data_IF_852962941404
#
_entry.id   IF_852962941404
#
_cell.length_a   1.000
_cell.length_b   1.000
_cell.length_c   1.000
_cell.angle_alpha   90.00
_cell.angle_beta   90.00
_cell.angle_gamma   90.00
#
_symmetry.space_group_name_H-M   'P 1'
#
loop_
_entity.id
_entity.type
_entity.pdbx_description
1 polymer ?
#
# COMPACT_ATOMS: atom_id res chain seq x y z
N UNK A 1 1.13 11.35 34.93
CA UNK A 1 -0.50 11.86 35.32
C UNK A 1 -0.36 13.00 34.16
N UNK A 2 0.32 13.85 34.20
CA UNK A 2 -0.07 15.04 32.61
C UNK A 2 -0.32 14.54 31.39
N UNK A 3 -0.04 12.80 30.72
CA UNK A 3 -0.64 12.73 30.16
C UNK A 3 -1.89 11.79 30.18
N UNK A 4 -3.17 11.43 31.20
CA UNK A 4 -3.90 10.99 31.80
C UNK A 4 -5.30 12.44 31.30
N UNK A 5 -4.81 13.60 32.00
CA UNK A 5 -5.56 14.57 31.75
C UNK A 5 -5.93 15.19 30.39
N UNK A 6 -5.28 14.85 29.36
CA UNK A 6 -5.27 15.60 27.83
C UNK A 6 -6.18 14.33 27.18
N UNK A 7 -6.63 13.48 27.51
CA UNK A 7 -7.57 12.46 27.09
C UNK A 7 -9.03 11.68 27.62
N UNK A 8 -9.44 12.76 28.66
CA UNK A 8 -10.54 12.69 29.27
C UNK A 8 -11.36 13.91 28.87
N UNK A 9 -11.10 15.01 28.41
CA UNK A 9 -11.92 16.20 28.67
C UNK A 9 -11.57 16.39 26.60
N UNK A 10 -12.83 16.06 26.27
CA UNK A 10 -14.08 16.91 25.19
C UNK A 10 -14.47 16.31 24.62
N UNK A 11 -15.51 15.52 24.76
CA UNK A 11 -17.24 14.79 23.98
C UNK A 11 -17.80 15.99 23.74
N UNK A 12 -17.52 17.55 24.03
CA UNK A 12 -18.26 18.79 23.73
C UNK A 12 -18.33 19.00 22.34
N UNK A 13 -19.34 18.60 21.67
CA UNK A 13 -20.34 19.44 20.99
C UNK A 13 -19.47 21.14 20.49
N UNK A 14 -18.69 20.98 18.98
CA UNK A 14 -18.36 21.83 18.95
C UNK A 14 -19.39 23.20 18.66
N UNK A 15 -19.50 23.82 19.42
CA UNK A 15 -20.35 25.00 20.06
C UNK A 15 -19.18 25.94 19.73
N UNK A 16 -19.20 27.07 18.75
CA UNK A 16 -18.80 28.24 18.67
C UNK A 16 -17.16 28.45 19.50
N UNK A 17 -16.50 27.97 19.19
CA UNK A 17 -14.99 28.67 19.42
C UNK A 17 -14.76 29.88 18.49
N UNK A 18 -14.74 31.45 19.20
CA UNK A 18 -14.43 32.18 17.95
C UNK A 18 -13.37 31.91 17.46
N UNK A 19 -12.81 32.35 16.17
CA UNK A 19 -12.19 32.59 15.36
C UNK A 19 -11.01 33.43 15.97
N UNK A 20 -9.63 33.05 16.67
CA UNK A 20 -9.19 34.77 16.53
C UNK A 20 -9.30 35.80 15.19
N UNK A 21 -9.71 36.73 15.73
CA UNK A 21 -9.35 37.85 14.79
C UNK A 21 -8.25 38.24 13.56
N UNK A 22 -7.25 37.81 13.99
CA UNK A 22 -5.91 38.07 13.48
C UNK A 22 -4.91 37.81 13.08
N UNK A 23 -5.32 36.34 11.94
CA UNK A 23 -4.97 35.69 11.26
C UNK A 23 -5.63 36.29 10.18
N UNK A 24 -4.55 36.98 9.27
CA UNK A 24 -4.79 37.20 7.70
C UNK A 24 -4.91 36.52 6.81
N UNK A 25 -6.29 35.99 6.53
CA UNK A 25 -6.98 35.16 5.57
C UNK A 25 -7.02 36.26 4.25
N UNK A 26 -6.50 35.41 3.25
CA UNK A 26 -6.46 36.78 2.45
C UNK A 26 -7.80 36.98 1.36
N UNK A 27 -8.28 38.67 1.30
CA UNK A 27 -9.21 38.89 0.91
C UNK A 27 -9.90 37.81 -0.32
N UNK A 28 -11.27 37.65 -0.24
CA UNK A 28 -11.76 36.91 -1.78
C UNK A 28 -11.83 35.32 -1.12
N UNK A 29 -10.73 34.56 -0.98
CA UNK A 29 -11.11 33.41 -0.51
C UNK A 29 -12.42 32.92 0.52
N UNK A 30 -13.09 32.33 0.12
CA UNK A 30 -14.07 31.51 1.23
C UNK A 30 -13.11 30.59 2.46
N UNK A 31 -13.49 31.12 4.03
CA UNK A 31 -12.95 30.83 4.49
C UNK A 31 -13.16 29.39 5.49
N UNK A 32 -11.91 28.58 5.49
CA UNK A 32 -11.86 27.50 6.01
C UNK A 32 -13.15 26.78 6.87
N UNK A 33 -14.11 26.03 7.22
CA UNK A 33 -15.03 25.64 8.60
C UNK A 33 -14.27 24.70 9.07
N UNK A 34 -13.43 24.43 10.62
CA UNK A 34 -13.08 23.39 10.78
C UNK A 34 -14.08 22.11 11.27
N UNK A 35 -13.80 21.05 11.08
CA UNK A 35 -15.10 20.62 11.59
C UNK A 35 -14.74 19.20 12.74
N UNK A 36 -13.52 19.15 12.56
CA UNK A 36 -12.95 18.40 13.42
C UNK A 36 -11.13 19.15 14.10
N UNK A 37 -11.11 18.77 15.36
CA UNK A 37 -10.14 18.96 16.15
C UNK A 37 -9.45 18.22 16.72
N UNK A 38 -7.98 18.39 17.15
CA UNK A 38 -6.96 17.54 17.81
C UNK A 38 -6.87 16.26 17.00
N UNK A 39 -6.74 15.18 17.64
CA UNK A 39 -5.91 13.92 17.20
C UNK A 39 -6.84 13.58 16.50
N UNK A 40 -8.60 13.20 17.08
CA UNK A 40 -9.48 13.02 15.90
C UNK A 40 -9.20 13.34 14.30
N UNK A 41 -8.67 14.56 14.10
CA UNK A 41 -8.40 15.24 12.26
C UNK A 41 -7.62 14.15 11.80
N UNK A 42 -6.57 13.61 12.63
CA UNK A 42 -5.27 12.57 12.01
C UNK A 42 -6.56 11.17 11.40
N UNK A 43 -7.12 11.18 10.33
CA UNK A 43 -7.90 10.65 9.30
C UNK A 43 -7.23 9.93 8.81
N UNK A 44 -7.46 8.15 8.52
CA UNK A 44 -7.16 6.74 7.49
C UNK A 44 -8.53 6.94 6.15
N UNK A 45 -8.87 8.35 5.93
CA UNK A 45 -9.12 8.70 4.92
C UNK A 45 -10.48 9.03 5.42
N UNK A 46 -11.13 9.89 4.04
CA UNK A 46 -12.47 10.71 3.64
C UNK A 46 -13.04 10.55 2.72
N UNK A 47 -14.57 10.75 2.85
CA UNK A 47 -15.31 10.82 1.59
C UNK A 47 -16.69 11.83 1.80
N UNK A 48 -16.75 12.23 1.08
CA UNK A 48 -17.88 13.57 0.78
C UNK A 48 -19.34 13.20 0.27
N UNK A 49 -20.08 13.27 0.78
CA UNK A 49 -21.46 13.13 -0.13
C UNK A 49 -21.68 14.19 -1.18
N UNK A 50 -22.33 13.81 -2.48
CA UNK A 50 -22.04 14.47 -3.72
C UNK A 50 -22.73 15.83 -3.17
N UNK A 51 -23.57 15.72 -2.84
CA UNK A 51 -24.48 17.26 -2.34
C UNK A 51 -23.94 17.74 -1.13
N UNK A 52 -22.30 17.18 -1.02
CA UNK A 52 -21.84 18.22 0.18
C UNK A 52 -22.65 18.03 1.12
N UNK A 53 -23.61 17.29 1.90
CA UNK A 53 -23.63 17.57 3.37
C UNK A 53 -23.26 16.77 4.38
N UNK A 54 -22.83 15.53 4.16
CA UNK A 54 -21.96 14.29 4.69
C UNK A 54 -20.78 14.02 4.37
N UNK A 55 -19.73 14.42 5.45
CA UNK A 55 -18.49 14.02 5.28
C UNK A 55 -18.44 12.86 5.81
N UNK A 56 -18.22 11.49 5.22
CA UNK A 56 -17.64 9.95 6.19
C UNK A 56 -16.03 10.41 6.32
N UNK A 57 -15.76 10.11 7.73
CA UNK A 57 -14.35 9.91 7.90
C UNK A 57 -13.64 8.79 8.49
N UNK A 58 -12.80 8.23 8.51
CA UNK A 58 -12.18 7.31 9.57
C UNK A 58 -11.33 7.59 10.87
N UNK A 59 -11.57 7.91 11.64
CA UNK A 59 -10.94 8.86 12.71
C UNK A 59 -10.51 7.98 13.94
N UNK A 60 -9.30 8.16 14.90
CA UNK A 60 -8.48 7.50 15.41
C UNK A 60 -9.38 7.38 17.08
N UNK A 61 -9.59 6.26 17.01
CA UNK A 61 -10.09 6.24 18.72
C UNK A 61 -9.34 5.78 19.66
N UNK A 62 -9.06 6.18 20.85
CA UNK A 62 -8.19 5.62 21.95
C UNK A 62 -8.48 4.20 22.28
N UNK A 63 -7.55 3.30 22.33
CA UNK A 63 -7.39 1.91 22.42
C UNK A 63 -6.28 1.70 23.42
N UNK A 64 -6.67 1.44 24.72
CA UNK A 64 -5.09 1.34 25.77
C UNK A 64 -4.00 1.96 25.41
N UNK A 65 -3.19 1.67 24.72
CA UNK A 65 -1.58 2.02 24.90
C UNK A 65 -1.72 2.51 23.13
N UNK A 66 -2.76 1.99 22.30
CA UNK A 66 -3.13 2.17 20.58
C UNK A 66 -4.53 2.68 20.72
N UNK A 67 -4.87 3.21 19.37
CA UNK A 67 -5.88 3.36 18.92
C UNK A 67 -6.53 2.35 17.65
N UNK A 68 -7.67 2.60 17.69
CA UNK A 68 -8.24 1.89 16.70
C UNK A 68 -8.87 2.60 15.50
N UNK A 69 -9.30 2.92 14.58
CA UNK A 69 -9.73 3.84 13.51
C UNK A 69 -11.55 3.11 13.66
N UNK A 70 -12.14 3.95 13.87
CA UNK A 70 -13.87 4.07 13.65
C UNK A 70 -14.26 5.03 12.41
N UNK A 71 -14.78 4.47 11.53
CA UNK A 71 -15.73 5.18 10.79
C UNK A 71 -17.36 6.11 11.27
N UNK A 72 -16.90 7.52 11.10
CA UNK A 72 -18.11 8.08 11.10
C UNK A 72 -18.39 9.15 10.34
N UNK A 73 -19.94 9.82 10.19
CA UNK A 73 -20.82 10.67 9.51
C UNK A 73 -20.71 12.11 10.35
N UNK A 74 -20.77 13.21 9.52
CA UNK A 74 -20.01 14.07 9.66
C UNK A 74 -21.14 15.24 9.43
N UNK A 75 -22.34 15.50 10.15
CA UNK A 75 -22.90 16.84 9.03
C UNK A 75 -22.05 18.37 8.81
N UNK A 76 -22.01 18.52 7.66
CA UNK A 76 -21.27 19.51 7.44
C UNK A 76 -21.77 21.15 7.31
N UNK A 77 -22.96 21.03 7.64
CA UNK A 77 -23.82 22.58 7.80
C UNK A 77 -23.52 22.49 9.59
N UNK A 78 -23.48 21.72 10.24
CA UNK A 78 -23.60 21.85 11.77
C UNK A 78 -22.49 21.19 12.83
N UNK A 79 -21.76 20.41 11.76
CA UNK A 79 -20.49 19.33 12.66
C UNK A 79 -20.75 18.73 13.32
N UNK A 80 -22.17 18.08 13.60
CA UNK A 80 -22.55 16.79 14.41
C UNK A 80 -21.89 15.48 13.87
N UNK A 81 -21.56 14.80 14.60
CA UNK A 81 -20.69 13.77 14.43
C UNK A 81 -21.38 12.53 14.93
N UNK A 82 -22.40 11.36 14.04
CA UNK A 82 -22.36 10.34 14.19
C UNK A 82 -21.80 9.01 13.93
N UNK A 83 -21.30 8.05 14.75
CA UNK A 83 -20.57 6.93 14.74
C UNK A 83 -21.35 6.04 13.49
N UNK A 84 -20.41 5.75 12.48
CA UNK A 84 -21.18 4.37 11.63
C UNK A 84 -20.87 2.62 11.80
N UNK A 85 -19.33 2.81 11.95
CA UNK A 85 -18.61 1.64 12.62
C UNK A 85 -17.67 1.61 13.78
N UNK A 86 -17.80 1.32 14.80
CA UNK A 86 -16.41 1.21 16.01
C UNK A 86 -16.55 -0.39 16.64
N UNK A 87 -15.27 -0.88 15.99
CA UNK A 87 -15.61 -2.40 16.77
C UNK A 87 -13.99 -2.38 17.52
N UNK A 88 -13.78 -3.15 18.38
CA UNK A 88 -12.71 -3.79 19.06
C UNK A 88 -11.84 -4.30 18.23
N UNK A 89 -10.13 -3.97 18.35
CA UNK A 89 -9.39 -4.43 17.84
C UNK A 89 -9.44 -4.89 15.77
N UNK A 90 -10.33 -3.44 15.74
CA UNK A 90 -10.93 -3.53 14.43
C UNK A 90 -10.39 -2.02 13.62
N UNK A 91 -9.66 -1.66 12.41
CA UNK A 91 -9.88 -0.79 11.94
C UNK A 91 -10.35 -0.76 10.86
N UNK A 92 -11.27 0.21 10.60
CA UNK A 92 -12.43 1.14 9.46
C UNK A 92 -11.82 2.10 8.91
N UNK A 93 -11.49 1.84 7.48
CA UNK A 93 -10.50 2.84 7.19
C UNK A 93 -10.99 2.93 5.11
N UNK A 94 -10.29 3.90 4.66
CA UNK A 94 -10.59 4.24 3.24
C UNK A 94 -11.45 4.58 2.82
N UNK A 95 -13.16 4.96 3.36
CA UNK A 95 -14.22 4.93 2.77
C UNK A 95 -14.38 6.36 1.75
N UNK A 96 -15.38 4.89 1.11
CA UNK A 96 -15.71 5.67 -0.27
C UNK A 96 -17.42 6.27 -0.07
N UNK A 97 -18.02 6.94 -1.73
CA UNK A 97 -19.47 7.13 -1.07
C UNK A 97 -20.02 6.67 -2.67
N UNK A 98 -21.20 6.07 -2.68
CA UNK A 98 -21.71 6.03 -4.06
C UNK A 98 -21.97 7.13 -4.96
N UNK A 99 -22.37 7.45 -6.11
CA UNK A 99 -22.36 7.89 -6.43
C UNK A 99 -24.09 9.17 -6.33
N UNK A 100 -24.83 8.06 -6.12
CA UNK A 100 -26.24 8.42 -5.73
C UNK A 100 -25.99 9.14 -4.29
N UNK A 101 -25.38 8.98 -3.57
CA UNK A 101 -24.90 8.96 -2.13
C UNK A 101 -25.54 8.37 -0.87
N UNK A 102 -26.52 7.27 -1.47
CA UNK A 102 -26.67 6.62 -0.69
C UNK A 102 -26.32 5.33 0.13
N UNK A 103 -25.14 4.93 -0.11
CA UNK A 103 -24.28 3.64 0.06
C UNK A 103 -22.51 3.92 0.17
N UNK A 104 -21.99 3.45 1.03
CA UNK A 104 -20.86 3.77 1.62
C UNK A 104 -20.34 2.45 1.47
N UNK A 105 -18.82 2.42 1.05
CA UNK A 105 -17.82 1.00 0.94
C UNK A 105 -16.51 1.44 1.81
N UNK A 106 -15.47 0.78 2.69
CA UNK A 106 -14.85 0.60 3.28
C UNK A 106 -14.01 -0.56 3.57
N UNK A 107 -12.74 -0.41 4.09
CA UNK A 107 -12.09 -1.50 4.05
C UNK A 107 -12.12 -1.73 6.07
N UNK A 108 -12.44 -3.08 6.21
CA UNK A 108 -11.91 -3.44 7.58
C UNK A 108 -10.59 -4.06 7.80
N UNK A 109 -10.44 -4.05 8.64
CA UNK A 109 -8.48 -4.72 8.62
C UNK A 109 -8.99 -4.88 10.31
N UNK A 110 -9.05 -6.15 10.65
CA UNK A 110 -8.84 -6.97 12.21
C UNK A 110 -7.19 -6.53 12.24
N UNK A 111 -6.49 -7.21 13.34
CA UNK A 111 -5.45 -5.81 13.71
C UNK A 111 -4.47 -6.70 14.26
N UNK A 112 -3.47 -7.10 13.52
CA UNK A 112 -2.05 -8.03 13.83
C UNK A 112 -1.96 -8.59 15.04
N UNK A 113 -2.05 -9.53 15.66
CA UNK A 113 -1.51 -10.38 16.58
C UNK A 113 -0.11 -10.87 16.66
N UNK A 114 0.48 -11.21 17.60
CA UNK A 114 1.84 -12.28 17.39
C UNK A 114 1.52 -13.33 16.79
N UNK A 115 0.18 -14.16 17.16
CA UNK A 115 -0.30 -15.14 16.61
C UNK A 115 -0.81 -15.02 14.98
N UNK A 116 -0.61 -14.31 14.56
CA UNK A 116 -0.68 -13.82 12.97
C UNK A 116 -1.01 -12.34 12.40
N UNK A 117 -1.05 -12.23 10.94
CA UNK A 117 -1.12 -10.90 10.17
C UNK A 117 -2.51 -9.91 10.45
N UNK A 118 -2.71 -8.94 10.07
CA UNK A 118 -3.97 -8.33 9.73
C UNK A 118 -4.92 -8.94 8.73
N UNK A 119 -5.52 -9.31 9.04
CA UNK A 119 -6.63 -9.60 8.07
C UNK A 119 -7.75 -8.31 7.58
N UNK A 120 -7.32 -7.72 6.10
CA UNK A 120 -8.65 -7.12 5.27
C UNK A 120 -9.37 -7.27 4.75
N UNK A 121 -10.43 -6.72 4.72
CA UNK A 121 -12.03 -7.13 4.19
C UNK A 121 -12.42 -6.07 3.69
N UNK A 122 -13.06 -6.11 2.45
CA UNK A 122 -14.18 -4.91 1.67
C UNK A 122 -15.42 -5.02 2.16
N UNK A 123 -15.83 -4.11 2.45
CA UNK A 123 -17.45 -4.04 3.16
C UNK A 123 -18.29 -2.80 2.24
N UNK A 124 -19.52 -3.01 2.57
CA UNK A 124 -20.73 -2.12 1.64
C UNK A 124 -21.20 -1.80 2.72
N UNK A 125 -22.10 -0.80 2.91
CA UNK A 125 -23.81 -0.49 3.94
C UNK A 125 -24.06 0.65 3.10
N UNK A 126 -24.94 0.80 4.00
CA UNK A 126 -26.41 2.25 3.37
C UNK A 126 -25.15 3.27 4.10
N UNK A 127 -25.40 4.77 3.92
CA UNK A 127 -24.73 5.78 4.43
C UNK A 127 -24.52 6.09 5.71
N UNK A 128 -25.90 5.59 6.50
CA UNK A 128 -26.64 5.47 7.76
C UNK A 128 -25.68 4.06 8.46
N UNK A 129 -25.08 3.66 7.80
CA UNK A 129 -24.29 2.12 8.30
C UNK A 129 -25.11 1.32 8.87
N UNK A 130 -26.41 0.95 7.63
CA UNK A 130 -27.11 -0.25 7.74
C UNK A 130 -27.22 -1.17 7.20
N UNK A 131 -27.10 -2.33 7.18
CA UNK A 131 -27.29 -3.24 6.24
C UNK A 131 -25.63 -3.24 5.28
N UNK A 132 -24.79 -3.16 6.02
CA UNK A 132 -23.30 -3.68 6.13
C UNK A 132 -23.75 -5.10 5.73
N UNK A 133 -22.62 -5.32 4.61
CA UNK A 133 -21.93 -6.68 3.96
C UNK A 133 -20.47 -6.57 3.38
N UNK A 134 -20.23 -7.80 4.23
CA UNK A 134 -18.93 -8.49 3.72
C UNK A 134 -18.71 -8.62 1.92
N UNK A 135 -17.77 -7.90 0.99
CA UNK A 135 -17.73 -8.07 -0.18
C UNK A 135 -17.09 -8.85 -0.58
N UNK A 136 -16.65 -9.95 -1.25
CA UNK A 136 -16.04 -10.98 -2.09
C UNK A 136 -14.86 -11.39 -1.23
N UNK A 137 -15.91 -12.56 -0.49
CA UNK A 137 -15.19 -12.88 1.39
C UNK A 137 -13.82 -14.21 0.67
N UNK A 138 -13.93 -14.50 -0.96
CA UNK A 138 -12.77 -15.12 -1.23
C UNK A 138 -11.84 -14.41 -1.94
N UNK A 139 -11.90 -13.06 -2.26
CA UNK A 139 -10.60 -12.66 -2.56
C UNK A 139 -9.87 -12.41 -1.59
N UNK A 140 -8.21 -13.18 -1.23
CA UNK A 140 -7.50 -12.97 -0.86
C UNK A 140 -6.18 -11.57 -1.21
N UNK A 141 -7.16 -10.43 -1.37
CA UNK A 141 -6.32 -9.50 -1.47
C UNK A 141 -6.10 -8.16 -0.50
N UNK A 142 -5.17 -7.06 -0.43
CA UNK A 142 -5.18 -5.74 0.37
C UNK A 142 -5.71 -5.01 -0.72
N UNK A 143 -7.09 -4.53 -0.53
CA UNK A 143 -7.53 -2.80 -1.14
C UNK A 143 -6.48 -1.88 -0.85
N UNK A 144 -5.97 -1.39 -1.73
CA UNK A 144 -5.10 0.16 -1.19
C UNK A 144 -5.58 1.31 -1.70
N UNK A 145 -6.89 1.08 -2.78
CA UNK A 145 -7.85 1.93 -2.74
C UNK A 145 -9.13 1.67 -3.60
N UNK A 146 -10.04 2.03 -3.33
CA UNK A 146 -11.53 1.90 -3.63
C UNK A 146 -12.41 3.27 -4.30
N UNK A 147 -13.40 2.87 -4.95
CA UNK A 147 -14.34 3.82 -5.51
C UNK A 147 -15.75 3.43 -5.83
N UNK A 148 -16.69 3.99 -5.84
CA UNK A 148 -17.57 2.97 -6.49
C UNK A 148 -17.59 3.29 -8.42
N UNK A 149 -18.07 2.38 -9.08
CA UNK A 149 -18.21 2.13 -10.48
C UNK A 149 -19.71 3.08 -10.45
N UNK A 150 -19.50 3.98 -12.13
CA UNK A 150 -20.44 4.73 -12.64
C UNK A 150 -22.02 4.75 -12.15
N UNK A 151 -22.09 3.32 -12.04
CA UNK A 151 -23.80 3.37 -12.41
C UNK A 151 -24.05 2.63 -11.07
N UNK A 152 -22.56 2.93 -9.67
CA UNK A 152 -22.88 2.13 -8.36
C UNK A 152 -23.21 0.84 -7.93
N UNK A 153 -22.91 -0.15 -9.19
CA UNK A 153 -23.02 -1.58 -8.97
C UNK A 153 -21.72 -2.09 -8.85
N UNK A 154 -21.03 -2.22 -8.38
CA UNK A 154 -19.84 -2.44 -8.28
C UNK A 154 -18.79 -1.15 -7.86
N UNK A 155 -17.61 -1.56 -7.04
CA UNK A 155 -16.17 -1.22 -6.65
C UNK A 155 -15.02 -1.60 -8.04
N UNK A 156 -14.63 -0.45 -8.23
CA UNK A 156 -13.18 -0.28 -8.63
C UNK A 156 -12.35 -0.43 -7.63
N UNK A 157 -11.20 -0.80 -7.30
CA UNK A 157 -10.50 -1.21 -6.43
C UNK A 157 -9.09 -1.05 -7.10
N UNK A 158 -8.05 -1.28 -6.15
CA UNK A 158 -6.74 -1.63 -6.61
C UNK A 158 -6.29 -2.43 -5.30
N UNK A 159 -5.24 -3.23 -5.50
CA UNK A 159 -4.46 -4.04 -4.72
C UNK A 159 -3.46 -4.51 -5.36
N UNK A 160 -2.26 -5.12 -4.24
CA UNK A 160 -0.98 -5.80 -4.93
C UNK A 160 -1.49 -7.24 -5.43
N UNK A 161 -0.70 -7.50 -6.45
CA UNK A 161 -1.01 -8.61 -7.00
C UNK A 161 -0.05 -9.16 -8.35
N UNK A 162 0.84 -10.34 -7.72
CA UNK A 162 2.24 -10.94 -8.14
C UNK A 162 3.39 -9.41 -8.96
N UNK A 163 3.04 -9.00 -8.12
CA UNK A 163 4.32 -7.56 -8.35
C UNK A 163 3.72 -6.82 -9.08
N UNK A 164 2.49 -6.61 -9.32
CA UNK A 164 2.03 -5.50 -9.91
C UNK A 164 0.61 -4.92 -9.17
N UNK A 165 -0.22 -4.38 -9.31
CA UNK A 165 -0.84 -2.94 -8.69
C UNK A 165 -1.90 -3.10 -9.87
N UNK A 166 -2.64 -4.33 -10.35
CA UNK A 166 -3.79 -4.11 -11.10
C UNK A 166 -5.09 -3.27 -10.68
N UNK A 167 -5.66 -2.46 -11.55
CA UNK A 167 -7.18 -2.53 -11.11
C UNK A 167 -7.97 -3.92 -11.61
N UNK A 168 -9.11 -3.90 -10.23
CA UNK A 168 -9.70 -4.76 -10.16
C UNK A 168 -11.51 -4.72 -10.04
N UNK A 169 -12.47 -5.07 -10.39
CA UNK A 169 -13.87 -4.28 -10.41
C UNK A 169 -14.63 -5.76 -9.40
N UNK A 170 -15.22 -5.20 -8.23
CA UNK A 170 -16.08 -5.70 -7.17
C UNK A 170 -17.53 -5.45 -7.51
N UNK A 171 -18.39 -6.71 -7.32
CA UNK A 171 -19.86 -6.60 -7.72
C UNK A 171 -20.31 -6.59 -5.83
N UNK A 172 -21.22 -5.11 -6.00
CA UNK A 172 -21.74 -5.71 -4.66
C UNK A 172 -23.19 -6.85 -4.42
N UNK A 173 -23.52 -7.05 -5.34
CA UNK A 173 -24.03 -8.09 -5.49
C UNK A 173 -23.81 -9.22 -4.86
N UNK A 174 -22.34 -9.56 -4.73
CA UNK A 174 -21.85 -10.33 -4.33
C UNK A 174 -21.02 -11.92 -5.74
N UNK A 175 -21.28 -11.62 -6.66
CA UNK A 175 -20.57 -11.32 -8.09
C UNK A 175 -19.55 -12.01 -7.73
N UNK A 176 -18.99 -12.69 -8.68
CA UNK A 176 -16.95 -12.49 -8.81
C UNK A 176 -16.19 -11.50 -9.31
N UNK A 177 -15.01 -11.36 -8.28
CA UNK A 177 -14.43 -10.34 -8.85
C UNK A 177 -13.83 -10.50 -10.11
N UNK A 178 -13.24 -9.33 -10.91
CA UNK A 178 -12.97 -9.22 -11.73
C UNK A 178 -11.39 -8.39 -12.05
N UNK A 179 -10.43 -8.94 -12.39
CA UNK A 179 -9.18 -8.03 -12.41
C UNK A 179 -9.11 -8.02 -14.38
N UNK A 180 -9.55 -6.49 -13.89
CA UNK A 180 -9.59 -5.49 -15.05
C UNK A 180 -8.65 -5.40 -15.93
N UNK A 181 -7.50 -5.00 -15.25
CA UNK A 181 -6.17 -4.37 -16.19
C UNK A 181 -5.02 -5.54 -15.74
N UNK A 182 -4.41 -6.17 -16.83
CA UNK A 182 -3.54 -7.37 -17.34
C UNK A 182 -2.06 -7.08 -17.60
N UNK A 183 -1.51 -5.78 -17.66
CA UNK A 183 -0.47 -5.59 -18.36
C UNK A 183 0.63 -5.31 -16.56
N UNK A 184 2.25 -4.96 -17.14
CA UNK A 184 2.89 -5.33 -16.58
C UNK A 184 2.90 -3.55 -15.59
N UNK A 185 1.85 -3.34 -14.82
CA UNK A 185 2.11 -1.99 -14.26
C UNK A 185 1.52 -2.13 -12.70
N UNK A 186 1.31 -1.18 -11.83
CA UNK A 186 0.84 -0.72 -11.01
C UNK A 186 -0.41 0.79 -11.03
N UNK A 187 -1.28 0.72 -10.70
CA UNK A 187 -2.17 1.49 -10.99
C UNK A 187 -2.84 2.58 -10.09
N UNK A 188 -2.87 3.70 -9.52
CA UNK A 188 -3.26 4.44 -8.54
C UNK A 188 -4.10 5.98 -9.21
N UNK A 189 -4.39 6.55 -8.09
CA UNK A 189 -5.55 7.78 -8.63
C UNK A 189 -6.10 7.31 -9.49
N UNK A 190 -6.78 6.10 -9.39
CA UNK A 190 -8.12 5.56 -10.19
C UNK A 190 -9.71 5.95 -9.91
N UNK A 191 -9.93 6.40 -10.61
CA UNK A 191 -11.12 7.11 -11.04
C UNK A 191 -12.24 6.78 -12.20
N UNK A 192 -13.84 6.18 -11.83
CA UNK A 192 -14.33 6.03 -12.95
C UNK A 192 -14.71 7.32 -13.75
N UNK A 193 -15.25 6.87 -14.97
CA UNK A 193 -15.60 8.21 -15.78
C UNK A 193 -16.91 8.25 -16.00
N UNK A 194 -17.51 9.05 -15.89
CA UNK A 194 -19.26 9.39 -15.92
C UNK A 194 -19.91 8.66 -17.05
N UNK A 195 -20.77 8.00 -16.48
CA UNK A 195 -21.49 7.63 -18.10
C UNK A 195 -20.91 5.99 -19.02
N UNK A 196 -19.35 5.77 -18.08
CA UNK A 196 -18.98 4.46 -19.10
C UNK A 196 -18.66 3.57 -17.43
N UNK A 197 -18.17 2.52 -18.17
CA UNK A 197 -17.37 1.83 -17.29
C UNK A 197 -15.87 2.09 -17.28
N UNK A 198 -15.39 2.69 -17.89
CA UNK A 198 -13.92 3.02 -18.07
C UNK A 198 -13.55 3.94 -16.85
N UNK A 199 -12.05 3.86 -16.51
CA UNK A 199 -11.72 4.65 -15.42
C UNK A 199 -10.30 5.20 -16.46
N UNK A 200 -9.65 6.38 -15.20
CA UNK A 200 -8.81 7.49 -15.94
C UNK A 200 -7.65 7.00 -14.06
N UNK A 201 -6.73 6.72 -14.84
CA UNK A 201 -5.55 6.10 -13.76
C UNK A 201 -4.04 6.69 -13.65
N UNK A 202 -3.45 6.75 -12.76
CA UNK A 202 -1.64 7.03 -13.45
C UNK A 202 -1.66 5.42 -13.26
N UNK A 203 -0.68 5.26 -14.19
CA UNK A 203 0.41 3.67 -13.77
C UNK A 203 1.37 3.89 -13.75
N UNK A 204 2.26 2.82 -13.51
CA UNK A 204 3.61 3.14 -13.07
C UNK A 204 4.42 1.71 -13.35
N UNK A 205 5.48 1.28 -13.57
CA UNK A 205 6.05 0.19 -13.19
C UNK A 205 8.21 0.48 -13.36
N UNK A 206 8.86 -0.41 -13.11
CA UNK A 206 10.19 -0.15 -12.61
C UNK A 206 10.58 0.85 -14.02
N UNK A 207 10.08 0.14 -15.09
CA UNK A 207 10.63 0.84 -16.57
C UNK A 207 10.28 2.75 -16.91
N UNK A 208 8.92 2.58 -16.27
CA UNK A 208 8.18 3.39 -16.50
C UNK A 208 7.44 4.67 -15.76
N UNK A 209 7.86 5.97 -15.60
CA UNK A 209 7.08 6.67 -14.03
C UNK A 209 5.63 7.19 -14.71
N UNK A 210 5.19 7.36 -12.99
CA UNK A 210 3.73 7.74 -13.16
C UNK A 210 3.20 8.34 -14.51
N UNK A 211 2.04 8.16 -15.12
CA UNK A 211 1.68 8.14 -16.41
C UNK A 211 0.53 8.30 -16.71
N UNK A 212 -0.10 9.53 -16.90
CA UNK A 212 -1.94 8.92 -17.20
C UNK A 212 -2.48 7.74 -17.95
N UNK A 213 -3.17 7.42 -17.64
CA UNK A 213 -3.88 6.16 -19.07
C UNK A 213 -5.50 6.50 -18.77
N UNK A 214 -6.30 5.43 -19.86
CA UNK A 214 -7.32 5.46 -19.64
C UNK A 214 -7.27 3.76 -19.94
N UNK A 215 -8.43 3.14 -18.83
CA UNK A 215 -8.46 1.82 -19.22
C UNK A 215 -10.03 1.67 -19.04
N UNK A 216 -10.19 0.66 -20.17
CA UNK A 216 -11.81 0.57 -20.60
C UNK A 216 -11.62 -0.81 -19.89
N UNK A 217 -13.25 -0.73 -19.82
CA UNK A 217 -13.66 -2.26 -19.27
C UNK A 217 -13.31 -3.55 -19.90
N UNK A 218 -13.09 -3.49 -21.00
CA UNK A 218 -12.79 -4.58 -21.83
C UNK A 218 -10.76 -5.10 -21.52
N UNK A 219 -10.41 -4.33 -20.41
CA UNK A 219 -8.74 -4.08 -20.42
C UNK A 219 -8.18 -3.03 -21.20
N UNK A 220 -8.43 -2.89 -22.28
CA UNK A 220 -7.62 -2.14 -23.09
C UNK A 220 -7.27 -0.77 -22.10
N UNK A 221 -5.63 -0.47 -22.25
CA UNK A 221 -5.38 0.43 -21.76
C UNK A 221 -4.74 1.87 -22.60
N UNK A 222 -5.15 2.80 -22.59
CA UNK A 222 -4.63 4.00 -23.69
C UNK A 222 -4.05 4.85 -23.06
N UNK A 223 -2.57 5.42 -23.42
CA UNK A 223 -2.32 6.62 -22.76
C UNK A 223 -2.92 7.72 -22.92
N UNK A 224 -3.04 8.35 -21.95
CA UNK A 224 -3.36 10.15 -21.97
C UNK A 224 -1.75 10.81 -22.56
N UNK A 225 -2.46 12.56 -22.91
CA UNK A 225 -1.02 12.80 -22.78
C UNK A 225 -0.69 13.18 -21.46
N UNK A 226 0.68 13.41 -21.18
CA UNK A 226 1.50 13.42 -19.96
C UNK A 226 2.20 14.46 -20.18
N UNK A 227 2.19 15.07 -19.19
CA UNK A 227 3.51 16.37 -19.23
C UNK A 227 4.76 16.82 -19.43
N UNK A 228 5.00 15.11 -19.09
CA UNK A 228 6.67 15.32 -19.39
C UNK A 228 7.21 13.82 -20.17
N UNK A 229 8.08 13.98 -20.88
CA UNK A 229 7.98 12.49 -21.20
C UNK A 229 8.68 11.85 -20.22
N UNK A 230 8.84 10.01 -20.41
CA UNK A 230 9.45 9.46 -19.81
C UNK A 230 11.04 9.00 -20.56
N UNK A 231 11.84 9.08 -18.84
CA UNK A 231 13.11 9.19 -19.04
C UNK A 231 13.54 7.91 -20.28
N UNK A 232 14.72 8.11 -20.94
CA UNK A 232 15.05 7.17 -21.63
C UNK A 232 15.73 6.42 -20.88
N UNK A 233 15.72 5.15 -21.19
CA UNK A 233 16.25 4.32 -20.58
C UNK A 233 17.14 3.23 -21.01
N UNK A 234 18.32 2.19 -21.43
CA UNK A 234 18.67 1.46 -22.40
C UNK A 234 18.73 -0.45 -21.49
N UNK A 235 18.02 -0.17 -19.89
CA UNK A 235 18.03 -1.34 -19.36
C UNK A 235 16.79 -2.09 -19.36
N UNK A 236 16.61 -3.35 -19.79
CA UNK A 236 15.82 -4.22 -19.73
C UNK A 236 14.85 -4.82 -17.96
N UNK A 237 13.73 -5.08 -18.26
CA UNK A 237 13.41 -5.96 -17.00
C UNK A 237 12.63 -6.79 -17.39
N UNK A 238 12.62 -7.95 -16.77
CA UNK A 238 12.27 -9.91 -16.83
C UNK A 238 11.60 -9.62 -15.55
N UNK A 239 10.88 -10.61 -15.34
CA UNK A 239 10.20 -11.34 -14.47
C UNK A 239 11.26 -12.46 -13.75
N UNK A 240 11.53 -13.27 -12.82
CA UNK A 240 12.35 -13.80 -12.29
C UNK A 240 11.44 -14.60 -11.36
N UNK A 241 11.34 -16.02 -11.05
CA UNK A 241 11.03 -16.96 -9.97
C UNK A 241 11.40 -17.97 -9.83
N UNK A 242 11.54 -18.80 -8.26
CA UNK A 242 11.75 -19.68 -7.87
C UNK A 242 10.83 -20.68 -7.15
N UNK A 243 11.34 -21.53 -6.48
CA UNK A 243 10.18 -22.59 -5.57
C UNK A 243 11.12 -22.64 -4.53
N UNK A 244 10.73 -22.06 -3.32
CA UNK A 244 11.21 -21.96 -2.18
C UNK A 244 11.52 -23.61 -1.56
N UNK A 245 11.95 -23.92 -0.38
CA UNK A 245 12.20 -24.97 0.00
C UNK A 245 10.98 -26.05 0.74
N UNK A 246 9.89 -24.93 1.21
CA UNK A 246 8.64 -24.94 1.45
C UNK A 246 7.67 -25.49 0.65
N UNK A 247 8.20 -25.24 -0.90
CA UNK A 247 7.04 -25.25 -2.25
C UNK A 247 6.63 -24.12 -2.47
N UNK A 248 6.90 -22.92 -1.69
CA UNK A 248 6.52 -22.24 -1.58
C UNK A 248 6.70 -21.07 -3.31
N UNK A 249 6.11 -20.14 -4.14
CA UNK A 249 6.26 -19.60 -5.61
C UNK A 249 7.17 -18.49 -4.81
N UNK A 250 8.63 -17.93 -4.98
CA UNK A 250 9.00 -16.74 -4.83
C UNK A 250 9.00 -16.29 -6.12
N UNK A 251 8.94 -15.11 -6.24
CA UNK A 251 9.18 -13.58 -7.49
C UNK A 251 9.63 -12.78 -7.63
N UNK A 252 10.74 -12.17 -8.14
CA UNK A 252 10.75 -10.63 -8.13
C UNK A 252 10.81 -10.09 -9.66
N UNK A 253 11.36 -8.68 -10.04
CA UNK A 253 11.90 -8.41 -11.07
C UNK A 253 13.34 -8.15 -11.24
N UNK A 254 13.62 -8.28 -12.41
CA UNK A 254 15.07 -8.33 -12.62
C UNK A 254 15.82 -7.21 -13.44
N UNK A 255 15.91 -6.36 -13.18
CA UNK A 255 16.33 -5.10 -14.31
C UNK A 255 17.50 -5.16 -14.64
N UNK A 256 18.30 -5.71 -16.06
CA UNK A 256 19.34 -5.81 -16.17
C UNK A 256 19.77 -4.46 -17.05
N UNK A 257 21.04 -4.05 -17.11
CA UNK A 257 22.15 -3.05 -17.69
C UNK A 257 22.31 -3.34 -19.05
N UNK A 258 22.15 -2.68 -19.62
CA UNK A 258 22.63 -2.33 -21.20
C UNK A 258 23.91 -3.25 -21.76
N UNK A 259 23.58 -4.48 -22.37
CA UNK A 259 24.70 -5.15 -23.19
C UNK A 259 25.31 -6.14 -22.10
N UNK A 260 24.48 -6.72 -20.98
CA UNK A 260 24.39 -8.01 -20.44
C UNK A 260 24.49 -8.74 -21.19
N UNK A 261 25.16 -9.85 -20.96
CA UNK A 261 24.89 -11.28 -21.69
C UNK A 261 26.32 -11.99 -21.39
N UNK A 262 25.80 -13.36 -22.12
CA UNK A 262 26.94 -14.55 -21.29
C UNK A 262 28.14 -13.89 -21.73
N UNK A 263 29.17 -12.79 -22.83
CA UNK A 263 30.39 -12.70 -22.97
C UNK A 263 30.72 -11.43 -21.85
N UNK A 264 29.53 -10.29 -21.44
CA UNK A 264 29.58 -9.60 -20.21
C UNK A 264 28.85 -9.92 -19.39
N UNK A 265 28.87 -10.39 -18.34
CA UNK A 265 27.72 -10.95 -17.77
C UNK A 265 27.97 -9.25 -16.77
N UNK A 266 26.47 -9.09 -15.83
CA UNK A 266 26.81 -8.02 -14.54
C UNK A 266 26.91 -8.15 -13.54
N UNK A 267 27.55 -7.45 -12.83
CA UNK A 267 27.54 -8.03 -11.50
C UNK A 267 26.05 -7.52 -10.74
N UNK A 268 25.28 -8.63 -9.96
CA UNK A 268 24.10 -8.46 -9.07
C UNK A 268 24.04 -7.54 -8.22
N UNK A 269 23.35 -6.82 -8.08
CA UNK A 269 22.41 -6.16 -7.02
C UNK A 269 21.32 -6.25 -6.15
N UNK A 270 21.35 -7.47 -4.96
CA UNK A 270 19.85 -7.84 -4.27
C UNK A 270 19.42 -6.92 -3.70
N UNK A 271 18.24 -6.44 -4.03
CA UNK A 271 17.73 -5.17 -3.22
C UNK A 271 16.40 -5.06 -2.83
N UNK A 272 16.46 -5.39 -1.38
CA UNK A 272 15.64 -6.10 -0.33
C UNK A 272 14.24 -4.94 -0.01
N UNK A 273 13.32 -4.88 -0.12
CA UNK A 273 12.18 -3.63 0.17
C UNK A 273 12.07 -3.87 1.86
N UNK A 274 11.74 -2.60 2.09
CA UNK A 274 11.17 -2.20 3.44
C UNK A 274 9.57 -3.02 3.77
N UNK A 275 8.99 -2.29 4.50
CA UNK A 275 8.00 -3.02 5.59
C UNK A 275 7.94 -3.60 6.14
N UNK A 276 7.68 -4.76 6.10
CA UNK A 276 7.94 -5.50 5.30
C UNK A 276 6.81 -6.15 4.27
N UNK A 277 5.51 -5.41 4.82
CA UNK A 277 4.16 -5.80 4.39
C UNK A 277 3.96 -5.07 2.87
N UNK A 278 5.05 -4.73 2.13
CA UNK A 278 5.28 -4.46 0.82
C UNK A 278 5.15 -5.20 -0.57
N UNK A 279 5.04 -4.98 -2.26
CA UNK A 279 5.88 -5.57 -2.88
C UNK A 279 6.18 -4.43 -3.81
N UNK A 280 7.26 -4.98 -4.32
CA UNK A 280 8.31 -4.64 -5.73
C UNK A 280 6.97 -4.27 -7.18
N UNK A 281 6.32 -3.41 -7.18
CA UNK A 281 5.28 -3.12 -8.06
C UNK A 281 5.38 -1.99 -8.68
N UNK A 282 5.35 -0.92 -8.30
CA UNK A 282 5.70 0.83 -8.72
C UNK A 282 6.87 1.40 -8.66
N UNK A 283 7.06 2.13 -9.57
CA UNK A 283 8.04 3.40 -9.91
C UNK A 283 7.80 3.73 -8.57
N UNK A 284 9.78 4.19 -8.49
CA UNK A 284 10.14 5.26 -7.24
C UNK A 284 10.93 6.18 -7.92
N UNK A 285 11.41 7.29 -7.50
CA UNK A 285 11.86 8.21 -7.91
C UNK A 285 13.51 8.21 -6.76
N UNK A 286 12.67 8.11 -5.89
CA UNK A 286 14.12 7.97 -4.59
C UNK A 286 14.72 6.24 -4.72
N UNK A 287 13.93 5.29 -4.80
CA UNK A 287 14.59 3.68 -4.94
C UNK A 287 14.60 3.50 -6.55
N UNK A 288 15.08 4.14 -7.56
CA UNK A 288 15.18 3.70 -8.81
C UNK A 288 16.11 2.26 -8.67
N UNK A 289 15.65 1.20 -9.42
CA UNK A 289 16.90 0.56 -9.78
C UNK A 289 17.42 0.69 -11.11
N UNK A 290 17.26 1.92 -11.83
CA UNK A 290 17.64 2.38 -12.95
C UNK A 290 18.63 2.95 -12.94
N UNK A 291 19.04 3.73 -11.77
CA UNK A 291 19.91 4.18 -11.40
C UNK A 291 21.44 3.23 -11.37
N UNK A 292 21.27 2.14 -10.71
CA UNK A 292 22.25 1.09 -10.84
C UNK A 292 22.24 0.42 -12.19
N UNK A 293 21.79 0.08 -12.80
CA UNK A 293 21.61 -0.50 -14.04
C UNK A 293 22.25 0.35 -14.63
N UNK A 294 22.06 2.01 -14.82
CA UNK A 294 22.85 2.28 -16.00
C UNK A 294 24.58 3.22 -15.28
N UNK A 295 25.15 2.48 -14.26
CA UNK A 295 26.24 1.76 -13.85
C UNK A 295 26.74 0.06 -14.01
N UNK A 296 25.89 -0.75 -14.74
CA UNK A 296 26.07 -2.02 -15.17
C UNK A 296 25.61 -2.74 -14.24
N UNK A 297 24.95 -2.52 -13.19
CA UNK A 297 24.59 -3.80 -12.29
C UNK A 297 23.46 -4.03 -12.89
N UNK A 298 22.81 -5.63 -12.84
CA UNK A 298 21.85 -6.24 -12.72
C UNK A 298 21.41 -6.01 -11.37
N UNK A 299 20.25 -5.55 -11.55
CA UNK A 299 19.08 -5.50 -9.58
C UNK A 299 18.04 -6.17 -9.88
N UNK A 300 18.12 -7.28 -8.79
CA UNK A 300 17.20 -8.23 -8.45
C UNK A 300 16.25 -7.54 -7.10
N UNK A 301 14.69 -7.11 -7.27
CA UNK A 301 14.09 -6.96 -6.81
C UNK A 301 12.96 -7.97 -6.33
N UNK A 302 12.83 -8.58 -5.61
CA UNK A 302 12.09 -10.22 -5.21
C UNK A 302 11.16 -9.60 -4.12
N UNK A 303 10.17 -10.23 -4.06
CA UNK A 303 8.85 -10.59 -3.33
C UNK A 303 8.99 -11.48 -2.56
N UNK A 304 10.05 -11.40 -0.88
CA UNK A 304 10.14 -12.84 -0.05
C UNK A 304 8.72 -13.11 0.38
N UNK A 305 8.70 -13.99 1.42
CA UNK A 305 7.37 -13.67 2.36
C UNK A 305 7.69 -12.92 3.49
N UNK A 306 6.10 -12.04 3.82
CA UNK A 306 5.64 -10.60 4.19
C UNK A 306 5.57 -10.15 3.42
N UNK A 307 5.44 -10.18 1.67
CA UNK A 307 5.16 -9.47 0.63
C UNK A 307 3.37 -9.35 -0.01
N UNK A 308 3.29 -8.28 0.28
CA UNK A 308 1.66 -8.16 -0.44
C UNK A 308 1.67 -8.53 -1.53
N UNK A 309 -0.06 -8.93 -2.30
CA UNK A 309 -0.02 -9.21 -3.60
C UNK A 309 -0.17 -10.87 -3.64
N UNK A 310 -0.14 -11.65 -3.27
CA UNK A 310 0.73 -13.50 -3.12
C UNK A 310 -0.73 -14.06 -1.62
N UNK A 311 -1.44 -13.11 -1.40
CA UNK A 311 -2.65 -13.70 -0.24
C UNK A 311 -1.74 -13.59 1.03
N UNK A 312 -2.78 -14.03 2.23
CA UNK A 312 -2.48 -14.01 3.73
C UNK A 312 -1.02 -15.25 4.38
N UNK A 313 -1.84 -15.83 3.32
CA UNK A 313 -1.00 -17.69 3.75
C UNK A 313 0.38 -16.58 3.72
N UNK A 314 0.85 -16.39 2.34
CA UNK A 314 2.07 -16.08 2.30
C UNK A 314 2.62 -14.85 2.72
N UNK A 315 2.16 -14.12 3.63
CA UNK A 315 2.35 -12.77 4.89
C UNK A 315 2.67 -14.17 5.65
N UNK A 316 1.89 -14.51 5.87
CA UNK A 316 1.74 -15.33 7.58
C UNK A 316 3.43 -16.64 7.12
N UNK A 317 3.95 -16.31 5.89
CA UNK A 317 5.15 -17.64 6.11
C UNK A 317 6.09 -16.69 6.72
N UNK A 318 5.60 -15.76 7.06
CA UNK A 318 7.24 -15.10 7.87
C UNK A 318 6.69 -14.24 8.68
N UNK A 319 5.58 -14.35 9.09
CA UNK A 319 4.85 -13.82 10.75
C UNK A 319 5.58 -14.12 11.91
N UNK A 320 6.39 -13.15 13.01
CA UNK A 320 7.09 -13.40 13.82
C UNK A 320 8.32 -14.71 13.94
N UNK A 321 8.75 -14.12 12.47
CA UNK A 321 9.91 -15.29 11.99
C UNK A 321 10.43 -14.53 10.49
N UNK A 322 11.13 -13.01 11.10
CA UNK A 322 11.99 -12.36 10.16
C UNK A 322 13.03 -12.95 9.23
N UNK A 323 13.57 -13.63 10.30
CA UNK A 323 15.20 -14.17 9.76
C UNK A 323 14.94 -15.79 8.96
N UNK A 324 13.67 -15.81 9.17
CA UNK A 324 13.46 -17.74 8.46
C UNK A 324 12.72 -17.17 7.30
N UNK A 325 11.54 -17.95 6.99
CA UNK A 325 11.30 -17.88 5.17
C UNK A 325 11.86 -16.59 4.51
N UNK A 326 11.33 -15.45 5.31
CA UNK A 326 12.06 -14.28 4.09
C UNK A 326 13.25 -14.34 3.63
N UNK A 327 14.35 -14.62 4.65
CA UNK A 327 15.98 -15.01 4.27
C UNK A 327 15.84 -15.93 3.55
N UNK A 328 15.56 -17.01 3.64
CA UNK A 328 15.62 -18.40 2.63
C UNK A 328 15.12 -18.06 1.70
N UNK A 329 13.65 -17.05 1.37
CA UNK A 329 13.67 -16.68 0.08
C UNK A 329 14.45 -15.98 -0.67
N UNK A 330 14.73 -15.22 0.00
CA UNK A 330 15.85 -14.14 -0.58
C UNK A 330 16.65 -14.75 -1.57
N UNK A 331 17.74 -15.84 -0.16
CA UNK A 331 19.08 -16.67 -0.84
C UNK A 331 18.31 -17.63 -1.93
N UNK A 332 17.08 -18.14 -2.19
CA UNK A 332 16.58 -19.43 -3.27
C UNK A 332 16.71 -18.59 -4.47
N UNK A 333 15.67 -16.84 -4.40
CA UNK A 333 15.66 -16.19 -5.52
C UNK A 333 17.14 -15.65 -5.99
N UNK A 334 17.90 -15.28 -5.23
CA UNK A 334 19.33 -14.66 -5.56
C UNK A 334 19.70 -16.20 -6.40
N UNK A 335 20.01 -17.76 -6.06
CA UNK A 335 20.36 -18.68 -6.60
C UNK A 335 19.89 -18.70 -8.04
N UNK A 336 18.59 -18.81 -7.99
CA UNK A 336 17.93 -18.86 -9.65
C UNK A 336 18.51 -17.64 -10.21
N UNK A 337 18.95 -16.71 -10.04
CA UNK A 337 19.53 -15.31 -10.97
C UNK A 337 20.98 -15.42 -10.70
N UNK A 338 22.02 -15.90 -10.29
CA UNK A 338 22.90 -16.00 -10.35
C UNK A 338 23.35 -16.95 -11.33
N UNK A 339 22.56 -17.91 -11.48
CA UNK A 339 22.74 -19.14 -12.50
C UNK A 339 22.19 -18.63 -13.88
N UNK A 340 22.33 -17.45 -13.93
CA UNK A 340 21.86 -17.01 -15.25
C UNK A 340 23.41 -16.68 -16.23
N UNK A 341 23.55 -17.02 -17.19
CA UNK A 341 25.11 -16.56 -17.93
C UNK A 341 25.24 -15.19 -18.26
N UNK A 342 23.99 -14.15 -17.67
CA UNK A 342 24.30 -12.52 -18.13
C UNK A 342 24.31 -12.20 -16.91
N UNK A 343 24.52 -12.25 -15.46
CA UNK A 343 24.77 -12.49 -14.31
C UNK A 343 26.42 -13.03 -14.02
N UNK A 344 27.45 -11.89 -13.28
CA UNK A 344 28.35 -12.64 -12.50
C UNK A 344 28.33 -13.09 -11.30
N UNK A 345 28.46 -14.15 -11.38
CA UNK A 345 28.19 -14.90 -9.68
C UNK A 345 29.12 -14.51 -8.73
N UNK A 346 30.35 -13.67 -9.39
CA UNK A 346 31.46 -13.26 -8.76
C UNK A 346 31.55 -12.25 -8.00
N UNK A 347 30.37 -11.41 -8.24
CA UNK A 347 30.24 -9.57 -7.85
C UNK A 347 28.98 -9.70 -7.42
N UNK A 348 28.85 -9.65 -6.43
CA UNK A 348 27.52 -10.14 -6.03
C UNK A 348 27.44 -8.79 -4.54
N UNK A 349 26.06 -8.17 -4.81
CA UNK A 349 26.35 -7.45 -3.44
C UNK A 349 24.51 -7.53 -3.02
N UNK A 350 24.07 -6.88 -1.24
CA UNK A 350 22.95 -6.80 -0.85
C UNK A 350 22.94 -5.47 -0.39
N UNK A 351 21.82 -5.26 -0.49
CA UNK A 351 20.93 -3.84 0.05
C UNK A 351 19.59 -3.81 0.74
N UNK A 352 19.51 -3.20 1.05
CA UNK A 352 18.01 -2.55 1.61
C UNK A 352 17.67 -1.31 2.84
N UNK A 353 16.54 -0.87 2.80
CA UNK A 353 16.56 0.10 3.66
C UNK A 353 14.96 -0.35 4.46
N UNK A 354 14.98 0.30 5.87
CA UNK A 354 13.97 -0.45 6.76
C UNK A 354 14.10 -1.64 7.13
N UNK A 355 12.53 -2.11 6.82
CA UNK A 355 13.34 -4.24 7.42
C UNK A 355 14.15 -4.34 6.29
N UNK A 356 13.94 -3.99 4.78
CA UNK A 356 15.32 -4.33 3.84
C UNK A 356 16.50 -4.36 5.01
N UNK A 357 16.83 -2.95 5.07
CA UNK A 357 17.91 -2.78 5.82
C UNK A 357 18.14 -4.09 6.82
N UNK A 358 17.08 -4.00 7.78
CA UNK A 358 16.88 -5.27 8.94
C UNK A 358 17.93 -6.79 7.94
N UNK A 359 16.98 -7.41 7.33
CA UNK A 359 17.14 -7.93 6.01
C UNK A 359 18.42 -8.18 5.75
N UNK A 360 19.37 -6.85 5.52
CA UNK A 360 20.63 -6.67 4.93
C UNK A 360 21.81 -7.11 5.75
N UNK A 361 21.36 -6.41 6.98
CA UNK A 361 21.87 -6.78 8.53
C UNK A 361 22.07 -8.24 8.97
N UNK A 362 20.65 -9.36 8.75
CA UNK A 362 20.75 -10.87 9.01
C UNK A 362 21.24 -11.35 7.60
N UNK A 363 21.68 -11.11 6.79
CA UNK A 363 22.31 -11.33 5.70
C UNK A 363 24.08 -11.16 5.99
N UNK A 364 24.04 -10.17 6.02
CA UNK A 364 25.60 -9.90 7.01
C UNK A 364 25.63 -11.17 7.90
N UNK A 365 24.96 -11.12 8.91
CA UNK A 365 25.16 -11.89 10.10
C UNK A 365 25.28 -13.75 9.87
N UNK A 366 24.75 -14.37 8.37
CA UNK A 366 24.16 -15.64 7.87
C UNK A 366 24.80 -16.08 6.67
N UNK A 367 25.39 -15.35 6.07
CA UNK A 367 25.93 -15.63 5.18
C UNK A 367 27.45 -15.25 4.33
N UNK A 368 28.20 -15.03 3.96
CA UNK A 368 29.18 -14.96 3.55
C UNK A 368 29.62 -14.53 1.41
N UNK A 369 28.46 -15.18 1.31
CA UNK A 369 27.55 -14.91 -0.45
C UNK A 369 28.05 -13.35 -1.18
N UNK A 370 28.15 -12.43 -0.48
CA UNK A 370 27.77 -10.93 -1.10
C UNK A 370 29.25 -10.24 -0.94
N UNK A 371 29.89 -9.85 -1.36
CA UNK A 371 31.26 -9.56 -1.24
C UNK A 371 30.89 -7.41 -0.84
N UNK A 372 29.66 -7.18 -0.86
CA UNK A 372 29.13 -5.68 -0.01
C UNK A 372 27.80 -5.84 0.33
N UNK A 373 27.34 -5.25 1.62
CA UNK A 373 26.15 -4.98 1.94
C UNK A 373 26.40 -3.64 2.55
N UNK A 374 24.78 -2.80 2.05
CA UNK A 374 24.44 -1.57 2.19
C UNK A 374 22.88 -1.76 2.84
N UNK A 375 23.18 -1.16 4.15
CA UNK A 375 22.20 -1.00 5.15
C UNK A 375 21.90 0.30 5.35
N UNK A 376 20.07 0.44 5.29
CA UNK A 376 19.95 2.39 5.18
C UNK A 376 18.55 2.38 6.07
N UNK A 377 18.20 2.81 7.02
CA UNK A 377 17.90 3.33 7.76
C UNK A 377 17.12 1.88 8.34
N UNK A 378 18.09 1.36 8.90
CA UNK A 378 17.80 -0.53 9.34
C UNK A 378 17.03 -0.24 10.76
N UNK A 379 16.13 -1.39 10.92
CA UNK A 379 15.70 -2.26 12.29
C UNK A 379 16.73 -3.15 12.91
N UNK A 380 17.10 -3.08 14.05
CA UNK A 380 18.05 -4.24 14.72
C UNK A 380 17.48 -4.82 16.18
N UNK A 381 17.60 -4.16 16.79
CA UNK A 381 17.59 -4.64 18.33
C UNK A 381 16.24 -4.17 18.99
N UNK A 382 14.99 -5.09 18.36
CA UNK A 382 13.45 -5.00 18.42
C UNK A 382 12.94 -4.55 19.96
N UNK A 383 13.85 -5.19 21.17
CA UNK A 383 13.35 -4.56 22.59
C UNK A 383 13.31 -3.31 22.56
N UNK A 384 14.52 -2.56 22.18
CA UNK A 384 14.94 -1.31 22.25
C UNK A 384 14.15 -0.46 21.31
N UNK A 385 13.97 -1.21 20.06
CA UNK A 385 12.70 -0.20 18.75
C UNK A 385 11.44 0.01 19.18
N UNK A 386 10.97 -0.90 19.83
CA UNK A 386 9.70 -1.31 20.53
C UNK A 386 9.36 -0.35 21.44
N UNK A 387 10.26 0.29 22.20
CA UNK A 387 10.34 1.03 23.24
C UNK A 387 10.89 2.29 23.05
N UNK A 388 10.96 2.82 22.05
CA UNK A 388 12.04 3.96 21.39
C UNK A 388 10.84 4.78 19.95
N UNK A 389 10.49 3.39 19.27
CA UNK A 389 9.38 4.48 18.32
C UNK A 389 7.82 5.28 18.47
N UNK A 390 7.74 5.90 17.37
CA UNK A 390 6.54 6.59 17.77
C UNK A 390 5.81 5.93 17.34
N UNK A 391 5.47 4.55 16.70
CA UNK A 391 4.51 3.55 16.62
C UNK A 391 4.95 1.98 17.16
N UNK A 392 5.21 2.03 18.34
CA UNK A 392 5.59 0.75 19.08
C UNK A 392 4.17 -0.08 19.12
N UNK A 393 2.89 0.29 18.90
CA UNK A 393 2.28 -0.94 19.11
C UNK A 393 2.49 -2.03 17.70
N UNK A 394 2.70 -1.04 16.49
CA UNK A 394 3.23 -1.69 15.43
C UNK A 394 4.40 -3.09 15.71
N UNK A 395 5.06 -2.84 16.29
CA UNK A 395 6.57 -3.75 16.24
C UNK A 395 6.16 -4.48 18.03
N UNK A 396 5.29 -4.66 18.65
CA UNK A 396 4.94 -5.58 19.52
C UNK A 396 4.13 -6.74 18.74
#
# INVERSE_FOLDING_TARGET
SALRDGLAGDSGAAAGASESADEPYPAGLPRPRILLRGRAASTAGMALTPDGATLVASVPEPQGRDARHRLVAIDTATGELRILRDEVDVDVEAPAISRDGTRIAYVRTAKSTPAGPADQELWAAALDGTDAQRLAPGWDRWPSSLRFADDDAALVVTADHDGRGPVFTVPLDGGAVAQTTHDDFAYTHVEPVAGTADVIALRSNWMTPPHPVRGAADGTVTPLVSPAPSPATTASMVEVETTADDGARVRGWLVLPEGADAATPAPLLLWIHGGPLNSWNAWSWRWSPLLAAARGYAVLLPDPALSTGYGLDFIARGWDAWGAAPFTDLMSITDAVVARDDIDETRTAAMGGSFGGYMANWVAGHTDRFDAIVTHASLWAFDQFAGTTDFAPYWQ
#
